data_IF_060031754346
#
_entry.id   IF_060031754346
#
_cell.length_a   1.000
_cell.length_b   1.000
_cell.length_c   1.000
_cell.angle_alpha   90.00
_cell.angle_beta   90.00
_cell.angle_gamma   90.00
#
_symmetry.space_group_name_H-M   'P 1'
#
loop_
_entity.id
_entity.type
_entity.pdbx_description
1 polymer ?
#
# COMPACT_ATOMS: atom_id res chain seq x y z
N UNK A 1 -25.49 13.13 20.99
CA UNK A 1 -26.00 12.19 20.06
C UNK A 1 -24.44 12.49 19.54
N UNK A 2 -23.45 11.33 20.02
CA UNK A 2 -22.21 11.32 19.18
C UNK A 2 -22.13 10.49 17.84
N UNK A 3 -21.57 11.74 16.82
CA UNK A 3 -21.64 11.27 15.46
C UNK A 3 -20.29 9.93 15.22
N UNK A 4 -20.95 9.16 14.93
CA UNK A 4 -20.09 7.83 14.77
C UNK A 4 -19.20 8.43 13.33
N UNK A 5 -17.85 8.33 13.78
CA UNK A 5 -17.05 8.53 12.45
C UNK A 5 -17.71 7.87 11.91
N UNK A 6 -17.22 7.21 10.00
CA UNK A 6 -17.15 6.43 9.21
C UNK A 6 -15.76 6.43 8.49
N UNK A 7 -14.88 5.51 8.14
CA UNK A 7 -13.70 5.42 7.56
C UNK A 7 -13.85 4.44 6.24
N UNK A 8 -13.84 4.89 5.25
CA UNK A 8 -13.70 3.98 4.06
C UNK A 8 -12.77 4.23 2.72
N UNK A 9 -13.10 4.16 1.83
CA UNK A 9 -11.60 4.14 0.58
C UNK A 9 -12.47 5.39 0.10
N UNK A 10 -11.73 6.71 -0.20
CA UNK A 10 -12.35 7.45 -1.21
C UNK A 10 -11.33 8.53 -2.13
N UNK A 11 -10.31 7.29 -2.06
CA UNK A 11 -9.23 7.74 -3.27
C UNK A 11 -9.46 7.44 -4.88
N UNK A 12 -8.74 7.93 -5.36
CA UNK A 12 -8.80 7.10 -7.03
C UNK A 12 -8.85 5.72 -6.70
N UNK A 13 -9.47 4.99 -7.86
CA UNK A 13 -9.72 3.19 -8.27
C UNK A 13 -8.27 3.35 -8.66
N UNK A 14 -7.30 4.14 -8.83
CA UNK A 14 -6.35 3.27 -9.86
C UNK A 14 -4.91 3.43 -8.70
N UNK A 15 -5.45 3.91 -7.68
CA UNK A 15 -4.00 4.17 -6.20
C UNK A 15 -4.20 2.05 -5.89
N UNK A 16 -2.99 2.07 -5.90
CA UNK A 16 -2.61 0.78 -5.19
C UNK A 16 -2.57 0.84 -3.74
N UNK A 17 -2.44 2.01 -3.00
CA UNK A 17 -2.12 2.45 -1.52
C UNK A 17 -2.77 3.75 -1.78
N UNK A 18 -3.30 4.14 -0.55
CA UNK A 18 -4.20 5.16 -0.08
C UNK A 18 -4.60 5.25 1.30
N UNK A 19 -3.95 6.26 1.78
CA UNK A 19 -3.61 6.53 3.34
C UNK A 19 -4.72 7.90 3.55
N UNK A 20 -6.27 6.96 4.56
CA UNK A 20 -7.04 7.92 4.94
C UNK A 20 -6.66 9.26 5.56
N UNK A 21 -7.62 10.52 5.13
CA UNK A 21 -6.61 11.75 5.70
C UNK A 21 -7.14 12.03 7.67
N UNK A 22 -8.18 11.27 7.68
CA UNK A 22 -8.49 11.42 9.33
C UNK A 22 -7.28 10.75 10.19
N UNK A 23 -6.39 11.15 11.03
CA UNK A 23 -5.42 10.38 11.93
C UNK A 23 -6.08 10.07 13.07
N UNK A 24 -7.32 10.38 14.12
CA UNK A 24 -7.43 10.83 14.81
C UNK A 24 -9.19 9.87 15.16
N UNK A 25 -8.91 8.95 15.56
CA UNK A 25 -10.33 8.19 15.74
C UNK A 25 -11.28 7.65 17.24
N UNK A 26 -11.59 7.61 17.71
CA UNK A 26 -12.38 7.13 18.84
C UNK A 26 -13.13 6.16 18.79
N UNK A 27 -13.39 5.53 19.76
CA UNK A 27 -14.13 4.12 20.17
C UNK A 27 -15.25 3.66 19.59
N UNK A 28 -15.89 4.60 18.70
CA UNK A 28 -16.71 4.53 18.10
C UNK A 28 -16.86 4.85 16.46
N UNK A 29 -15.81 4.66 16.28
CA UNK A 29 -15.67 4.99 14.88
C UNK A 29 -15.44 3.66 13.87
N UNK A 30 -15.89 3.61 12.85
CA UNK A 30 -16.37 2.66 12.11
C UNK A 30 -15.76 3.10 10.82
N UNK A 31 -14.82 1.86 10.68
CA UNK A 31 -14.28 1.04 9.20
C UNK A 31 -14.85 0.01 8.23
N UNK A 32 -15.41 0.74 6.88
CA UNK A 32 -15.97 0.31 5.84
C UNK A 32 -14.88 -0.09 4.97
N UNK A 33 -14.81 -1.54 5.01
CA UNK A 33 -13.73 -2.28 3.88
C UNK A 33 -15.01 -2.50 2.68
N UNK A 34 -14.33 -2.37 1.37
CA UNK A 34 -14.78 -2.96 0.13
C UNK A 34 -13.98 -4.07 -0.35
N UNK A 35 -14.83 -5.14 -0.75
CA UNK A 35 -14.27 -6.62 -1.35
C UNK A 35 -12.92 -6.41 -2.23
N UNK A 36 -12.91 -5.02 -2.75
CA UNK A 36 -11.50 -4.64 -3.39
C UNK A 36 -10.81 -4.48 -3.02
N UNK A 37 -10.50 -4.40 -1.45
CA UNK A 37 -9.50 -3.65 -0.70
C UNK A 37 -8.97 -4.11 0.64
N UNK A 38 -7.89 -4.02 0.91
CA UNK A 38 -7.79 -4.49 2.52
C UNK A 38 -7.51 -3.19 3.38
N UNK A 39 -7.92 -2.91 4.41
CA UNK A 39 -7.76 -1.74 4.99
C UNK A 39 -6.57 -2.47 6.45
N UNK A 40 -5.15 -1.66 6.37
CA UNK A 40 -4.09 -1.73 7.37
C UNK A 40 -4.12 -0.47 8.76
N UNK A 41 -4.75 -1.22 9.77
CA UNK A 41 -4.26 -0.01 10.74
C UNK A 41 -2.36 0.03 11.30
N UNK A 42 -2.30 1.26 11.21
CA UNK A 42 -0.84 1.44 11.60
C UNK A 42 -0.74 2.63 12.30
N UNK A 43 -0.32 2.26 14.34
CA UNK A 43 0.02 2.64 14.89
C UNK A 43 1.30 3.10 15.48
N UNK A 44 1.65 4.30 15.67
CA UNK A 44 3.11 4.48 16.10
C UNK A 44 4.13 3.72 15.29
N UNK A 45 3.86 3.84 13.70
CA UNK A 45 4.62 3.47 12.69
C UNK A 45 4.85 1.90 12.57
N UNK A 46 4.05 0.98 13.19
CA UNK A 46 3.89 -0.46 13.70
C UNK A 46 2.77 -0.66 12.93
N UNK A 47 2.58 -1.36 11.76
CA UNK A 47 1.92 -1.74 11.04
C UNK A 47 0.86 -3.37 12.11
N UNK A 48 -0.31 -2.53 12.40
CA UNK A 48 -1.31 -3.68 13.53
C UNK A 48 -2.01 -3.99 12.64
N UNK A 49 -3.64 -4.42 12.93
CA UNK A 49 -4.38 -5.07 12.53
C UNK A 49 -4.48 -4.57 11.05
N UNK A 50 -5.05 -5.98 10.46
CA UNK A 50 -5.41 -5.99 9.06
C UNK A 50 -6.98 -6.25 8.88
N UNK A 51 -7.94 -5.58 8.06
CA UNK A 51 -8.98 -6.12 8.25
C UNK A 51 -9.21 -6.29 6.46
N UNK A 52 -10.26 -7.33 6.28
CA UNK A 52 -10.69 -7.63 5.57
C UNK A 52 -12.31 -7.10 4.97
N UNK A 53 -12.69 -7.18 4.20
CA UNK A 53 -14.28 -7.14 3.57
C UNK A 53 -15.06 -6.61 4.95
N UNK A 54 -15.76 -5.83 4.99
CA UNK A 54 -17.04 -5.86 5.70
C UNK A 54 -17.02 -4.33 6.57
N UNK A 55 -17.90 -4.36 7.63
CA UNK A 55 -17.77 -2.93 8.32
C UNK A 55 -16.81 -3.83 10.13
N UNK A 56 -15.89 -2.87 10.60
CA UNK A 56 -15.04 -3.20 11.99
C UNK A 56 -15.98 -1.62 13.11
N UNK A 57 -15.92 -1.61 13.86
CA UNK A 57 -15.91 -0.80 14.77
C UNK A 57 -14.46 -0.68 15.46
N UNK A 58 -14.25 -0.05 15.13
CA UNK A 58 -12.28 0.44 15.85
C UNK A 58 -12.89 0.45 17.56
N UNK A 59 -12.90 -0.30 17.88
CA UNK A 59 -12.77 -0.04 19.72
C UNK A 59 -11.25 -1.08 20.10
N UNK A 60 -11.56 -0.89 20.70
CA UNK A 60 -9.66 -1.63 21.40
C UNK A 60 -10.24 -3.06 21.95
N UNK A 61 -11.12 -3.66 22.28
CA UNK A 61 -11.21 -4.90 22.51
C UNK A 61 -11.71 -5.80 21.37
N UNK A 62 -11.73 -5.18 20.00
CA UNK A 62 -11.46 -5.58 18.74
C UNK A 62 -10.08 -5.44 17.78
N UNK A 63 -8.95 -4.77 18.42
CA UNK A 63 -8.35 -4.27 17.64
C UNK A 63 -6.75 -5.26 18.72
N UNK A 64 -6.77 -6.68 18.19
CA UNK A 64 -5.68 -6.92 19.45
C UNK A 64 -4.56 -6.24 19.65
N UNK A 65 -3.87 -6.11 18.46
CA UNK A 65 -2.58 -5.48 18.30
C UNK A 65 -2.55 -4.39 18.99
N UNK A 66 -3.43 -3.13 18.72
CA UNK A 66 -3.23 -1.47 19.49
C UNK A 66 -3.69 -2.25 20.85
N UNK A 67 -4.49 -3.04 21.41
CA UNK A 67 -4.77 -3.56 23.26
C UNK A 67 -3.26 -3.49 23.45
N UNK A 68 -2.44 -4.18 22.68
CA UNK A 68 -1.15 -4.15 23.24
C UNK A 68 -0.62 -3.49 23.70
N UNK A 69 -0.47 -2.60 22.76
CA UNK A 69 0.70 -0.71 22.71
C UNK A 69 -0.53 0.30 23.86
N UNK A 70 -1.47 -0.09 23.76
CA UNK A 70 -2.34 0.95 24.37
C UNK A 70 -2.56 0.52 26.14
N UNK A 71 -2.14 -0.57 26.47
CA UNK A 71 -2.25 -0.95 27.84
C UNK A 71 -1.32 -0.11 28.69
N UNK A 72 -0.33 0.59 28.06
CA UNK A 72 0.10 1.30 29.26
C UNK A 72 -0.40 2.58 29.92
N UNK A 73 0.08 3.23 30.92
CA UNK A 73 -1.11 3.64 31.62
C UNK A 73 -1.69 4.75 31.49
N UNK A 74 -2.13 4.72 30.82
CA UNK A 74 -2.48 6.38 30.06
C UNK A 74 -4.18 6.41 29.95
N UNK A 75 -4.83 5.82 30.92
CA UNK A 75 -6.41 5.82 30.75
C UNK A 75 -7.34 6.12 29.58
N UNK A 76 -7.26 5.18 28.99
CA UNK A 76 -7.83 4.82 27.69
C UNK A 76 -8.32 5.61 26.53
N UNK A 77 -7.17 7.06 26.32
CA UNK A 77 -7.31 7.55 25.28
C UNK A 77 -5.81 7.27 24.31
N UNK A 78 -6.15 6.93 23.17
CA UNK A 78 -4.89 6.28 22.38
C UNK A 78 -3.61 7.64 22.36
N UNK A 79 -2.76 8.10 23.19
CA UNK A 79 -2.11 9.07 22.93
C UNK A 79 -1.29 8.90 21.84
N UNK A 80 -0.96 8.12 20.37
CA UNK A 80 -0.88 8.13 19.69
C UNK A 80 -1.81 7.63 18.54
N UNK A 81 -1.10 8.75 16.79
CA UNK A 81 -1.66 8.97 16.15
C UNK A 81 -1.93 7.88 15.26
N UNK A 82 -3.42 7.20 15.33
CA UNK A 82 -3.60 5.97 14.24
C UNK A 82 -3.81 6.37 12.98
N UNK A 83 -3.13 5.74 11.21
CA UNK A 83 -3.56 5.99 10.47
C UNK A 83 -4.20 4.80 9.74
N UNK A 84 -4.87 4.63 8.90
CA UNK A 84 -5.52 3.60 8.13
C UNK A 84 -4.86 3.91 6.82
N UNK A 85 -4.54 2.63 6.13
CA UNK A 85 -4.23 2.45 4.81
C UNK A 85 -5.04 1.69 4.04
N UNK A 86 -6.03 1.89 3.00
CA UNK A 86 -6.59 0.70 2.11
C UNK A 86 -5.39 0.52 1.47
N UNK A 87 -6.13 -0.70 0.74
CA UNK A 87 -4.18 -1.24 0.00
C UNK A 87 -5.29 -2.18 -0.80
N UNK A 88 -5.21 -2.02 -2.20
CA UNK A 88 -6.09 -2.63 -3.53
C UNK A 88 -5.70 -4.26 -2.83
N UNK A 89 -6.75 -5.38 -3.26
CA UNK A 89 -6.92 -6.79 -3.73
C UNK A 89 -7.15 -6.45 -4.91
N UNK A 90 -7.26 -6.47 -5.83
CA UNK A 90 -7.35 -6.89 -7.17
C UNK A 90 -5.95 -7.19 -7.78
N UNK A 91 -6.21 -8.06 -9.21
CA UNK A 91 -5.54 -8.20 -9.86
C UNK A 91 -5.44 -6.77 -10.65
N UNK A 92 -4.07 -6.62 -10.80
CA UNK A 92 -3.80 -5.56 -11.74
C UNK A 92 -2.88 -6.14 -12.99
N UNK A 93 -3.81 -6.36 -13.96
CA UNK A 93 -3.53 -6.63 -15.51
C UNK A 93 -3.21 -6.03 -16.66
N UNK A 94 -2.20 -6.69 -17.56
CA UNK A 94 -1.85 -5.71 -18.52
C UNK A 94 -1.22 -4.27 -18.30
N UNK A 95 -0.19 -4.00 -17.36
CA UNK A 95 0.51 -3.24 -16.61
C UNK A 95 1.89 -3.08 -17.99
N UNK A 96 1.93 -2.13 -18.79
CA UNK A 96 3.13 -2.01 -20.12
C UNK A 96 4.51 -1.10 -19.07
N UNK A 97 5.28 -1.80 -19.84
CA UNK A 97 6.72 -1.51 -19.12
C UNK A 97 7.41 -1.17 -20.57
N UNK A 98 8.61 -0.48 -20.22
CA UNK A 98 9.61 -0.21 -21.40
C UNK A 98 10.54 0.18 -21.16
N UNK A 99 11.38 0.03 -22.07
CA UNK A 99 13.42 0.67 -21.50
C UNK A 99 13.91 1.33 -22.72
N UNK A 100 13.42 2.06 -23.48
CA UNK A 100 13.28 2.39 -24.91
C UNK A 100 15.10 2.77 -24.80
N UNK A 101 16.04 1.92 -25.76
CA UNK A 101 16.88 1.88 -26.44
C UNK A 101 18.18 2.51 -25.54
N UNK A 102 17.93 2.26 -24.09
CA UNK A 102 19.09 2.93 -23.03
C UNK A 102 20.12 1.51 -22.54
N UNK A 103 19.68 0.46 -23.17
CA UNK A 103 20.92 -0.69 -23.05
C UNK A 103 21.33 -0.48 -24.38
N UNK A 104 22.90 -0.07 -23.61
CA UNK A 104 23.93 -0.22 -25.03
C UNK A 104 24.85 -1.83 -24.90
N UNK A 105 24.87 -2.24 -26.54
CA UNK A 105 25.82 -3.33 -26.13
C UNK A 105 26.81 -3.31 -27.03
N UNK A 106 27.96 -3.91 -26.64
CA UNK A 106 28.92 -3.99 -28.05
C UNK A 106 29.02 -4.77 -28.38
N UNK A 107 29.01 -4.92 -29.60
CA UNK A 107 28.97 -6.16 -30.50
C UNK A 107 30.21 -6.41 -31.13
N UNK A 108 31.14 -8.10 -30.27
CA UNK A 108 32.46 -7.89 -30.81
C UNK A 108 32.59 -8.78 -32.17
N UNK A 109 31.46 -9.03 -32.82
CA UNK A 109 31.55 -9.15 -33.78
C UNK A 109 31.83 -8.21 -35.14
N UNK A 110 31.06 -7.41 -35.01
CA UNK A 110 30.82 -6.55 -36.06
C UNK A 110 31.44 -5.21 -35.41
N UNK A 111 31.99 -4.86 -34.28
CA UNK A 111 32.37 -3.83 -33.75
C UNK A 111 31.34 -2.76 -34.24
N UNK A 112 30.03 -2.71 -33.42
CA UNK A 112 29.14 -1.83 -33.75
C UNK A 112 28.32 -1.34 -32.09
N UNK A 113 28.05 -0.36 -31.74
CA UNK A 113 27.36 -0.33 -30.94
C UNK A 113 25.38 -0.74 -31.35
N UNK A 114 25.13 -1.35 -30.20
CA UNK A 114 23.76 -2.16 -30.36
C UNK A 114 22.86 -1.09 -29.33
N UNK A 115 21.94 -0.07 -29.54
CA UNK A 115 20.82 0.22 -28.73
C UNK A 115 19.86 -0.70 -28.68
N UNK A 116 19.55 -1.43 -27.38
CA UNK A 116 18.63 -1.73 -27.29
C UNK A 116 17.44 -1.71 -26.41
N UNK A 117 16.01 -1.66 -26.88
CA UNK A 117 14.62 -1.42 -26.24
C UNK A 117 14.31 -2.36 -25.45
N UNK A 118 13.47 -2.69 -24.73
CA UNK A 118 12.53 -3.61 -24.23
C UNK A 118 11.43 -3.05 -23.57
N UNK A 119 10.78 -4.15 -23.96
CA UNK A 119 9.16 -3.58 -23.35
C UNK A 119 8.21 -5.00 -22.98
N UNK A 120 7.31 -4.81 -22.15
CA UNK A 120 6.72 -6.11 -21.56
C UNK A 120 5.01 -5.77 -21.61
N UNK A 121 4.79 -7.01 -20.66
CA UNK A 121 3.25 -6.41 -19.78
C UNK A 121 3.78 -7.08 -18.68
N UNK A 122 3.37 -6.74 -17.53
CA UNK A 122 2.83 -7.29 -16.34
C UNK A 122 1.68 -7.34 -15.84
N UNK A 123 1.70 -8.75 -15.23
CA UNK A 123 0.53 -8.72 -13.81
C UNK A 123 0.85 -9.17 -12.61
N UNK A 124 -0.19 -8.58 -11.90
CA UNK A 124 0.56 -8.50 -10.42
C UNK A 124 -0.84 -8.34 -9.13
N UNK A 125 -0.57 -9.44 -8.03
CA UNK A 125 -1.51 -9.30 -6.89
C UNK A 125 -0.83 -8.78 -5.98
N UNK A 126 -1.02 -7.93 -4.83
CA UNK A 126 -0.73 -7.95 -3.66
C UNK A 126 -0.84 -8.89 -2.90
N UNK A 127 0.18 -9.94 -2.59
CA UNK A 127 -0.17 -11.39 -1.66
C UNK A 127 -0.14 -10.80 0.07
N UNK A 128 0.48 -10.03 0.62
CA UNK A 128 1.33 -9.58 1.37
C UNK A 128 1.11 -8.34 1.45
N UNK A 129 -0.03 -7.35 1.94
CA UNK A 129 -0.37 -6.50 2.47
C UNK A 129 0.09 -5.46 3.12
N UNK A 130 0.77 -6.34 4.37
CA UNK A 130 1.69 -5.47 5.62
C UNK A 130 3.20 -5.21 5.12
N UNK A 131 3.97 -6.25 4.42
CA UNK A 131 5.21 -6.30 3.73
C UNK A 131 4.65 -5.34 2.26
N UNK A 132 3.69 -5.48 1.88
CA UNK A 132 3.88 -4.53 0.87
C UNK A 132 3.96 -2.72 0.95
N UNK A 133 3.03 -2.83 1.66
CA UNK A 133 3.23 -1.20 3.04
C UNK A 133 4.48 -0.80 3.31
N UNK A 134 5.44 -2.16 4.19
CA UNK A 134 6.56 -1.71 5.25
C UNK A 134 7.79 -1.71 3.54
N UNK A 135 7.80 -2.24 2.85
CA UNK A 135 8.78 -2.53 1.67
C UNK A 135 8.75 -2.07 0.66
N UNK A 136 7.21 -1.16 0.03
CA UNK A 136 7.62 -1.06 -1.41
C UNK A 136 6.94 0.24 -1.18
N UNK A 137 6.01 0.41 -0.39
CA UNK A 137 5.38 2.03 -0.38
C UNK A 137 6.28 2.87 0.77
N UNK A 138 6.32 2.38 1.82
CA UNK A 138 7.29 3.09 3.19
C UNK A 138 5.91 4.68 3.45
N UNK A 139 4.94 3.97 3.97
CA UNK A 139 3.95 5.00 4.45
C UNK A 139 3.63 6.35 3.92
N UNK A 140 3.97 6.14 2.31
CA UNK A 140 3.38 7.23 1.57
C UNK A 140 1.93 7.32 1.30
N UNK A 141 1.58 8.54 1.51
CA UNK A 141 0.02 8.68 1.28
C UNK A 141 -0.71 8.00 0.59
N UNK A 142 -0.03 8.30 -0.43
CA UNK A 142 -0.53 7.38 -2.31
C UNK A 142 0.48 6.53 -2.89
N UNK A 143 0.25 5.83 -3.55
CA UNK A 143 0.96 4.83 -4.12
C UNK A 143 0.26 3.98 -5.64
N UNK A 144 0.55 4.53 -6.85
CA UNK A 144 0.02 4.38 -7.81
C UNK A 144 0.37 3.19 -8.80
N UNK A 145 0.05 2.50 -9.74
CA UNK A 145 0.70 1.51 -10.28
C UNK A 145 1.86 1.93 -10.95
N UNK A 146 1.65 2.93 -11.52
CA UNK A 146 2.80 3.70 -12.49
C UNK A 146 4.24 4.07 -11.90
N UNK A 147 4.06 4.21 -10.39
CA UNK A 147 4.99 4.39 -9.84
C UNK A 147 5.62 2.78 -8.81
N UNK A 148 4.47 1.71 -9.10
CA UNK A 148 5.36 0.44 -8.97
C UNK A 148 6.18 -0.28 -10.23
N UNK A 149 5.73 -0.05 -11.55
CA UNK A 149 6.30 0.24 -13.05
C UNK A 149 7.48 0.70 -12.70
N UNK A 150 7.77 1.81 -12.71
CA UNK A 150 9.02 2.50 -12.75
C UNK A 150 9.92 1.97 -11.17
N UNK A 151 9.49 1.44 -10.40
CA UNK A 151 10.87 0.88 -9.85
C UNK A 151 11.08 -0.38 -9.99
N UNK A 152 10.10 -1.40 -10.96
CA UNK A 152 10.63 -2.57 -11.24
C UNK A 152 11.71 -2.35 -13.16
N UNK A 153 10.83 -1.82 -13.54
CA UNK A 153 11.88 -0.97 -14.48
C UNK A 153 13.14 -0.93 -14.22
N UNK A 154 13.64 0.01 -12.44
CA UNK A 154 14.75 -0.09 -12.05
C UNK A 154 15.46 -1.14 -12.02
N UNK A 155 14.73 -2.15 -11.16
CA UNK A 155 15.26 -3.13 -11.14
C UNK A 155 15.69 -4.34 -12.53
N UNK A 156 14.79 -4.10 -13.48
CA UNK A 156 15.19 -4.72 -14.63
C UNK A 156 16.27 -4.36 -15.43
N UNK A 157 16.59 -3.11 -14.94
CA UNK A 157 18.07 -2.53 -15.75
C UNK A 157 19.24 -2.78 -14.98
N UNK A 158 18.96 -3.33 -13.80
CA UNK A 158 20.61 -3.80 -12.97
C UNK A 158 21.15 -5.59 -13.35
N UNK A 159 19.59 -5.76 -14.39
CA UNK A 159 20.09 -7.49 -14.49
C UNK A 159 20.04 -7.51 -15.61
N UNK A 160 20.25 -7.19 -16.96
CA UNK A 160 20.08 -6.82 -18.23
C UNK A 160 22.12 -6.04 -18.52
#
# INVERSE_FOLDING_TARGET
>A
MEISQVLKFEGDPDLLVWKHPVEDFNTTTQLVVDATHKALLVVNGNACDLFGEGRHTLETPNIPLVKRLINLPTGGQTPFPCKVFFISDIHQMDMTWGIPGEIVLDDPTYQILLHIGLCGNLNFKISDHRKFLLKMVGFRDQFDSDTLVAKFRGIIKQYV
#
